data_IF_650903651578
#
_entry.id   IF_650903651578
#
_cell.length_a   1.000
_cell.length_b   1.000
_cell.length_c   1.000
_cell.angle_alpha   90.00
_cell.angle_beta   90.00
_cell.angle_gamma   90.00
#
_symmetry.space_group_name_H-M   'P 1'
#
loop_
_entity.id
_entity.type
_entity.pdbx_description
1 polymer ?
#
# COMPACT_ATOMS: atom_id res chain seq x y z
N UNK A 1 24.30 -8.12 -1.56
CA UNK A 1 23.00 -8.61 -0.83
C UNK A 1 23.50 -8.41 0.83
N UNK A 2 23.03 -7.53 1.02
CA UNK A 2 23.92 -6.94 2.47
C UNK A 2 22.90 -7.75 3.51
N UNK A 3 23.77 -8.14 4.89
CA UNK A 3 23.21 -8.72 5.83
C UNK A 3 21.71 -8.61 6.12
N UNK A 4 21.62 -7.36 6.18
CA UNK A 4 19.90 -6.37 6.44
C UNK A 4 18.97 -7.09 5.68
N UNK A 5 19.25 -7.36 4.51
CA UNK A 5 18.11 -7.95 3.32
C UNK A 5 17.94 -9.16 3.76
N UNK A 6 18.54 -9.94 4.12
CA UNK A 6 18.34 -11.35 4.42
C UNK A 6 17.74 -11.88 5.58
N UNK A 7 18.33 -10.99 6.46
CA UNK A 7 17.46 -10.77 8.05
C UNK A 7 16.24 -10.57 7.68
N UNK A 8 15.18 -9.63 7.03
CA UNK A 8 14.21 -9.41 6.62
C UNK A 8 13.28 -10.05 5.76
N UNK A 9 14.18 -10.75 4.84
CA UNK A 9 13.66 -11.72 4.57
C UNK A 9 12.94 -13.27 4.60
N UNK A 10 13.97 -13.48 6.61
CA UNK A 10 14.00 -14.78 6.97
C UNK A 10 12.21 -14.37 8.07
N UNK A 11 12.37 -13.38 8.53
CA UNK A 11 11.65 -12.49 8.99
C UNK A 11 9.81 -13.18 8.38
N UNK A 12 9.97 -12.44 7.41
CA UNK A 12 8.82 -12.23 6.38
C UNK A 12 8.65 -14.28 6.21
N UNK A 13 9.32 -14.92 5.60
CA UNK A 13 8.83 -16.15 5.59
C UNK A 13 8.46 -17.14 7.46
N UNK A 14 8.85 -16.46 8.56
CA UNK A 14 8.28 -17.04 9.71
C UNK A 14 7.01 -16.09 9.71
N UNK A 15 6.79 -15.24 9.37
CA UNK A 15 5.19 -14.60 9.32
C UNK A 15 4.31 -14.75 8.39
N UNK A 16 4.76 -15.17 7.26
CA UNK A 16 3.70 -16.22 6.34
C UNK A 16 3.31 -17.53 6.94
N UNK A 17 4.27 -18.32 7.41
CA UNK A 17 3.85 -19.44 8.04
C UNK A 17 2.85 -19.33 9.55
N UNK A 18 2.75 -17.97 10.34
CA UNK A 18 2.45 -17.67 11.20
C UNK A 18 0.57 -17.09 10.88
N UNK A 19 0.90 -16.61 9.72
CA UNK A 19 -0.40 -16.47 9.03
C UNK A 19 -1.42 -16.89 8.44
N UNK A 20 -0.34 -18.49 7.71
CA UNK A 20 -0.99 -20.12 7.36
C UNK A 20 -1.84 -20.57 8.35
N UNK A 21 -1.69 -20.12 9.85
CA UNK A 21 -1.74 -21.22 10.91
C UNK A 21 -3.19 -20.29 11.52
N UNK A 22 -3.38 -18.78 11.28
CA UNK A 22 -4.62 -18.46 11.92
C UNK A 22 -5.83 -19.12 11.62
N UNK A 23 -6.53 -18.63 12.70
CA UNK A 23 -7.81 -19.23 12.37
C UNK A 23 -8.81 -18.52 12.98
N UNK A 24 -10.09 -18.05 12.01
CA UNK A 24 -10.11 -18.15 11.19
C UNK A 24 -9.09 -17.71 9.80
N UNK A 25 -8.87 -18.08 8.46
CA UNK A 25 -8.02 -17.60 7.59
C UNK A 25 -8.21 -16.00 7.80
N UNK A 26 -7.31 -15.04 7.97
CA UNK A 26 -7.36 -13.82 7.20
C UNK A 26 -8.09 -13.66 5.53
N UNK A 27 -9.19 -12.53 5.45
CA UNK A 27 -9.29 -12.24 3.56
C UNK A 27 -8.01 -11.92 3.19
N UNK A 28 -7.40 -11.07 3.49
CA UNK A 28 -6.61 -10.96 2.66
C UNK A 28 -5.07 -10.34 3.71
N UNK A 29 -3.98 -10.83 3.13
CA UNK A 29 -2.47 -9.83 3.25
C UNK A 29 -1.78 -8.93 3.09
N UNK A 30 -2.01 -7.98 3.89
CA UNK A 30 -1.03 -6.47 2.91
C UNK A 30 0.35 -6.51 3.43
N UNK A 31 1.28 -6.37 2.51
CA UNK A 31 2.84 -6.33 2.83
C UNK A 31 3.05 -4.71 1.83
N UNK A 32 3.90 -4.02 2.56
CA UNK A 32 4.62 -2.49 2.43
C UNK A 32 5.97 -2.54 1.99
N UNK A 33 6.36 -3.03 0.78
CA UNK A 33 8.11 -3.06 1.11
C UNK A 33 9.01 -1.62 1.48
N UNK A 34 9.76 -2.41 1.84
CA UNK A 34 10.56 -0.90 2.30
C UNK A 34 11.85 -0.99 0.94
N UNK A 35 12.58 0.30 0.96
CA UNK A 35 13.73 0.17 0.41
C UNK A 35 15.14 -0.84 0.39
N UNK A 36 15.25 -1.51 1.59
CA UNK A 36 16.09 -2.52 1.77
C UNK A 36 15.24 -3.68 1.55
N UNK A 37 14.00 -4.45 0.92
CA UNK A 37 13.69 -5.28 0.71
C UNK A 37 14.40 -5.78 -0.83
N UNK A 38 14.68 -7.05 -0.50
CA UNK A 38 14.68 -7.98 -2.18
C UNK A 38 13.52 -8.74 -2.72
N UNK A 39 13.15 -7.77 -4.03
CA UNK A 39 11.96 -8.11 -4.43
C UNK A 39 11.82 -10.33 -4.46
N UNK A 40 12.85 -10.52 -4.97
CA UNK A 40 12.88 -11.96 -5.46
C UNK A 40 12.60 -12.77 -3.96
N UNK A 41 12.98 -12.29 -2.88
CA UNK A 41 12.93 -12.86 -1.76
C UNK A 41 11.61 -12.45 -0.96
N UNK A 42 11.56 -11.35 -1.22
CA UNK A 42 9.67 -11.18 -0.91
C UNK A 42 8.37 -11.82 -1.59
N UNK A 43 9.17 -11.80 -2.87
CA UNK A 43 8.26 -13.10 -4.19
C UNK A 43 8.21 -14.26 -3.46
N UNK A 44 9.36 -15.12 -3.19
CA UNK A 44 9.63 -16.10 -2.74
C UNK A 44 8.65 -16.32 -1.48
N UNK A 45 8.78 -15.93 -0.35
CA UNK A 45 8.32 -15.44 0.78
C UNK A 45 6.42 -15.17 0.74
N UNK A 46 5.70 -14.69 -0.15
CA UNK A 46 4.54 -14.18 -0.63
C UNK A 46 4.30 -15.53 -0.82
N UNK A 47 5.15 -16.06 -2.18
CA UNK A 47 4.70 -17.26 -2.72
C UNK A 47 4.19 -18.65 -1.31
N UNK A 48 4.89 -18.52 -0.17
CA UNK A 48 4.26 -19.43 0.84
C UNK A 48 3.45 -19.49 1.33
N UNK A 49 2.26 -18.26 0.96
CA UNK A 49 1.36 -17.58 1.67
C UNK A 49 -0.26 -19.19 1.34
N UNK A 50 -0.96 -19.21 1.98
CA UNK A 50 -1.95 -20.14 1.87
C UNK A 50 -2.26 -19.60 0.50
N UNK A 51 -2.81 -20.44 -0.78
CA UNK A 51 -3.13 -20.05 -2.09
C UNK A 51 -5.09 -19.10 -1.89
N UNK A 52 -5.52 -19.43 -0.77
CA UNK A 52 -6.83 -18.78 0.03
C UNK A 52 -7.21 -17.54 0.63
N UNK A 53 -5.70 -17.20 0.81
CA UNK A 53 -5.28 -15.84 1.28
C UNK A 53 -4.48 -14.69 0.19
N UNK A 54 -5.30 -13.75 -0.81
CA UNK A 54 -4.73 -12.65 -1.36
C UNK A 54 -3.68 -12.22 -0.52
N UNK A 55 -2.53 -11.78 -1.38
CA UNK A 55 -1.45 -10.78 -0.76
C UNK A 55 -1.14 -9.83 -1.45
N UNK A 56 -1.61 -8.45 -0.81
CA UNK A 56 -1.60 -7.23 -1.42
C UNK A 56 -0.03 -6.38 -1.53
N UNK A 57 0.47 -5.93 -2.49
CA UNK A 57 1.45 -5.36 -2.03
C UNK A 57 1.38 -3.73 -2.09
N UNK A 58 1.45 -2.83 -1.45
CA UNK A 58 0.98 -1.44 -1.36
C UNK A 58 2.10 -0.80 -1.48
N UNK A 59 2.35 0.05 -2.80
CA UNK A 59 3.65 0.89 -2.77
C UNK A 59 3.75 1.96 -2.04
N UNK A 60 5.01 2.33 -1.90
CA UNK A 60 5.23 3.76 -1.59
C UNK A 60 6.12 4.29 -0.26
N UNK A 61 6.92 3.07 0.35
CA UNK A 61 8.15 3.72 1.25
C UNK A 61 9.57 2.76 0.76
N UNK A 62 10.25 4.10 0.65
CA UNK A 62 11.70 4.15 0.23
C UNK A 62 11.58 3.69 -1.47
N UNK A 63 12.82 3.58 -1.89
CA UNK A 63 13.41 3.12 -3.20
C UNK A 63 13.07 2.27 -3.88
N UNK A 64 12.26 1.16 -3.38
CA UNK A 64 12.06 -0.03 -3.76
C UNK A 64 11.25 -0.13 -5.13
N UNK A 65 11.81 -1.24 -6.35
CA UNK A 65 11.09 -1.06 -7.66
C UNK A 65 9.77 -1.79 -7.35
N UNK A 66 8.72 -0.90 -7.30
CA UNK A 66 7.52 -2.33 -7.37
C UNK A 66 7.01 -2.84 -8.95
N UNK A 67 7.62 -2.26 -9.49
CA UNK A 67 7.70 -2.61 -11.38
C UNK A 67 7.96 -3.89 -11.54
N UNK A 68 8.65 -4.41 -10.59
CA UNK A 68 9.07 -5.97 -10.41
C UNK A 68 7.35 -6.22 -9.56
N UNK A 69 6.90 -6.00 -8.71
CA UNK A 69 6.10 -6.63 -8.03
C UNK A 69 4.71 -6.58 -8.30
N UNK A 70 4.40 -5.38 -9.21
CA UNK A 70 3.25 -5.41 -9.57
C UNK A 70 2.81 -4.23 -9.99
N UNK A 71 1.60 -4.25 -10.38
CA UNK A 71 1.16 -2.21 -10.35
C UNK A 71 1.39 -1.60 -10.03
N UNK A 72 1.28 -0.59 -10.35
CA UNK A 72 1.61 1.08 -9.29
C UNK A 72 0.62 1.00 -8.61
N UNK A 73 -0.48 0.68 -8.74
CA UNK A 73 -1.87 0.97 -7.84
C UNK A 73 -2.68 0.39 -8.92
N UNK A 74 -3.71 -0.16 -8.37
CA UNK A 74 -4.91 -0.96 -8.48
C UNK A 74 -6.01 -1.29 -7.47
N UNK A 75 -6.93 -1.96 -8.12
CA UNK A 75 -8.01 -1.78 -6.92
C UNK A 75 -8.88 -3.18 -7.32
N UNK A 76 -9.57 -3.74 -5.84
CA UNK A 76 -9.85 -4.94 -6.35
C UNK A 76 -11.29 -5.14 -4.99
N UNK A 77 -12.18 -6.18 -5.21
CA UNK A 77 -13.39 -6.90 -5.03
C UNK A 77 -13.46 -7.85 -4.55
N UNK A 78 -13.76 -7.56 -3.40
CA UNK A 78 -13.67 -8.79 -1.97
C UNK A 78 -15.40 -8.84 -1.34
N UNK A 79 -16.17 -9.64 -1.44
CA UNK A 79 -17.29 -9.59 -1.07
C UNK A 79 -18.19 -8.51 -0.43
N UNK A 80 -18.13 -7.52 -2.04
CA UNK A 80 -18.70 -6.16 -2.15
C UNK A 80 -18.03 -5.05 -1.13
N UNK A 81 -17.07 -5.80 -0.75
CA UNK A 81 -15.09 -4.23 -0.37
C UNK A 81 -14.74 -3.81 -1.45
N UNK A 82 -14.78 -2.71 -1.39
CA UNK A 82 -13.28 -2.38 -2.72
C UNK A 82 -12.46 -1.85 -1.91
N UNK A 83 -11.34 -2.47 -2.12
CA UNK A 83 -10.16 -2.40 -1.84
C UNK A 83 -9.44 -1.38 -2.62
N UNK A 84 -8.43 -0.38 -2.97
CA UNK A 84 -7.82 1.11 -3.20
C UNK A 84 -6.48 0.70 -3.07
N UNK A 85 -5.42 0.07 -3.99
CA UNK A 85 -4.13 0.45 -3.50
C UNK A 85 -3.49 1.54 -3.97
N UNK A 86 -2.79 2.53 -3.35
CA UNK A 86 -1.99 3.37 -4.30
C UNK A 86 -0.85 3.61 -3.66
N UNK A 87 0.05 4.06 -5.21
CA UNK A 87 1.81 4.14 -4.90
C UNK A 87 1.62 5.70 -4.29
N UNK A 88 1.42 5.49 -2.78
CA UNK A 88 1.96 6.58 -1.57
C UNK A 88 3.38 7.53 -1.80
N UNK A 89 3.74 6.98 -2.72
CA UNK A 89 5.13 8.04 -3.18
C UNK A 89 4.68 8.90 -4.32
N UNK A 90 4.03 8.72 -4.64
CA UNK A 90 3.13 9.94 -5.61
C UNK A 90 2.33 10.62 -5.24
N UNK A 91 2.12 10.29 -3.94
CA UNK A 91 1.29 11.17 -3.30
C UNK A 91 2.16 12.75 -2.31
N UNK A 92 3.22 12.09 -1.87
CA UNK A 92 4.19 12.53 -0.94
C UNK A 92 5.16 13.27 -1.84
N UNK A 93 5.54 12.97 -2.83
CA UNK A 93 6.29 13.83 -3.55
C UNK A 93 6.28 13.74 -4.84
N UNK A 94 5.80 13.85 -5.65
CA UNK A 94 4.49 14.21 -7.25
C UNK A 94 5.79 14.52 -8.12
N UNK A 95 7.06 15.06 -7.39
CA UNK A 95 8.03 16.03 -8.34
C UNK A 95 8.56 15.60 -9.74
N UNK A 96 9.03 13.96 -9.15
CA UNK A 96 9.84 13.30 -9.74
C UNK A 96 9.01 12.70 -10.88
N UNK A 97 7.35 12.48 -11.26
CA UNK A 97 7.02 11.87 -11.99
C UNK A 97 5.28 12.39 -11.56
N UNK A 98 5.71 14.15 -12.01
CA UNK A 98 3.86 14.56 -12.07
C UNK A 98 2.98 14.10 -12.48
N UNK A 99 3.21 13.42 -14.04
CA UNK A 99 2.20 12.89 -14.97
C UNK A 99 1.77 11.68 -14.28
N UNK A 100 2.29 10.81 -14.13
CA UNK A 100 1.62 9.80 -12.88
C UNK A 100 1.19 9.99 -11.79
N UNK A 101 1.45 11.12 -11.07
CA UNK A 101 0.63 11.39 -10.13
C UNK A 101 -0.76 11.52 -10.65
N UNK A 102 -0.85 12.40 -11.45
CA UNK A 102 -1.93 12.60 -12.00
C UNK A 102 -3.00 11.77 -12.55
N UNK A 103 -2.43 10.89 -13.69
CA UNK A 103 -3.16 9.70 -14.26
C UNK A 103 -3.74 8.81 -12.39
N UNK A 104 -2.19 8.07 -11.50
CA UNK A 104 -3.24 8.24 -10.31
C UNK A 104 -4.37 8.69 -9.41
N UNK A 105 -4.40 9.75 -9.66
CA UNK A 105 -4.81 10.58 -9.00
C UNK A 105 -6.77 10.62 -9.52
N UNK A 106 -6.24 10.75 -10.82
CA UNK A 106 -7.63 10.55 -11.80
C UNK A 106 -8.31 9.60 -12.03
N UNK A 107 -7.76 8.03 -11.81
CA UNK A 107 -8.03 7.06 -11.78
C UNK A 107 -8.77 6.73 -10.05
N UNK A 108 -7.96 7.04 -9.06
CA UNK A 108 -8.40 7.35 -7.49
C UNK A 108 -9.99 7.78 -7.01
N UNK A 109 -9.78 9.43 -7.99
CA UNK A 109 -11.28 9.70 -8.30
C UNK A 109 -12.18 8.93 -8.75
N UNK A 110 -12.17 8.61 -9.85
CA UNK A 110 -13.01 8.07 -10.82
C UNK A 110 -13.68 6.78 -9.96
N UNK A 111 -12.46 5.69 -9.26
CA UNK A 111 -13.07 4.41 -8.30
C UNK A 111 -13.67 4.88 -7.43
N UNK A 112 -13.46 6.13 -6.58
CA UNK A 112 -14.14 6.55 -5.16
C UNK A 112 -15.80 6.70 -5.37
N UNK A 113 -16.07 7.15 -7.40
CA UNK A 113 -17.26 7.54 -7.59
C UNK A 113 -17.84 6.46 -7.68
N UNK A 114 -17.39 5.18 -8.42
CA UNK A 114 -17.70 4.28 -8.73
C UNK A 114 -17.42 3.12 -7.54
N UNK A 115 -16.94 3.50 -6.42
CA UNK A 115 -17.39 3.05 -5.21
C UNK A 115 -18.40 3.10 -4.10
N UNK A 116 -18.93 4.32 -4.17
CA UNK A 116 -20.23 5.07 -4.15
C UNK A 116 -21.55 4.68 -3.98
N UNK A 117 -21.41 4.17 -5.70
CA UNK A 117 -22.31 3.24 -6.56
C UNK A 117 -22.83 1.77 -5.97
N UNK A 118 -21.79 0.71 -5.99
CA UNK A 118 -21.17 -0.51 -6.25
C UNK A 118 -20.85 -1.33 -5.21
N UNK A 119 -19.90 -0.79 -3.69
CA UNK A 119 -19.63 -0.81 -2.48
C UNK A 119 -20.18 -0.70 -1.30
N UNK A 120 -20.37 -1.58 -0.30
CA UNK A 120 -20.82 -1.69 0.61
C UNK A 120 -19.73 -0.87 1.56
N UNK A 121 -18.61 -1.40 1.25
CA UNK A 121 -17.75 -0.55 1.95
C UNK A 121 -16.62 -0.24 0.88
N UNK A 122 -15.31 0.90 1.28
CA UNK A 122 -14.68 0.98 0.46
C UNK A 122 -12.99 1.47 1.19
N UNK A 123 -11.99 1.32 0.78
CA UNK A 123 -10.89 1.73 1.26
C UNK A 123 -9.63 1.56 0.59
N UNK A 124 -8.98 3.07 0.90
CA UNK A 124 -7.52 3.15 0.72
C UNK A 124 -6.33 2.91 1.59
N UNK A 125 -5.18 2.12 0.44
CA UNK A 125 -4.28 1.32 1.17
C UNK A 125 -3.30 2.04 1.13
N UNK A 126 -2.27 2.61 1.58
CA UNK A 126 -1.29 3.54 1.57
C UNK A 126 -0.25 3.07 2.05
N UNK A 127 1.14 3.17 2.15
CA UNK A 127 2.20 2.86 2.74
C UNK A 127 2.56 4.35 3.86
N UNK A 128 2.67 5.12 3.24
CA UNK A 128 2.78 6.59 4.09
C UNK A 128 1.26 6.89 4.26
N UNK A 129 1.59 7.61 5.91
CA UNK A 129 0.24 7.67 6.64
C UNK A 129 -0.32 8.91 6.26
N UNK A 130 -1.90 9.18 6.04
CA UNK A 130 -2.55 10.47 5.41
C UNK A 130 -1.70 11.64 6.65
N UNK A 131 -1.65 11.31 7.87
CA UNK A 131 -1.57 12.22 9.27
C UNK A 131 -1.09 11.12 10.11
N UNK A 132 -0.51 12.01 11.15
CA UNK A 132 0.16 10.51 12.82
C UNK A 132 -1.22 11.13 14.14
N UNK A 133 -1.44 12.78 13.92
CA UNK A 133 -2.49 12.73 15.14
C UNK A 133 -3.98 13.50 14.49
N UNK A 134 -3.73 14.30 13.35
CA UNK A 134 -4.85 15.19 13.16
C UNK A 134 -4.75 15.97 11.42
N UNK A 135 -6.22 15.48 11.03
CA UNK A 135 -5.86 16.00 9.48
C UNK A 135 -5.49 17.36 9.28
N UNK A 136 -5.46 18.24 10.18
CA UNK A 136 -4.52 19.53 9.29
C UNK A 136 -3.45 19.93 10.23
N UNK A 137 -2.91 18.88 10.81
CA UNK A 137 -1.30 19.42 10.99
C UNK A 137 -0.68 19.52 10.01
N UNK A 138 0.83 19.94 10.61
CA UNK A 138 1.73 20.43 9.14
C UNK A 138 2.55 18.96 8.98
N UNK A 139 3.25 19.21 8.10
CA UNK A 139 3.66 17.53 7.35
C UNK A 139 5.06 17.06 8.57
N UNK A 140 4.71 15.70 8.60
CA UNK A 140 5.33 15.35 9.77
C UNK A 140 6.40 14.27 8.96
N UNK A 141 7.67 14.42 9.40
CA UNK A 141 8.66 13.00 8.74
C UNK A 141 9.05 12.67 10.48
N UNK A 142 8.89 11.20 9.81
CA UNK A 142 9.99 10.06 10.79
C UNK A 142 10.44 9.33 10.48
N UNK A 143 11.19 8.14 10.68
CA UNK A 143 11.97 7.28 10.50
C UNK A 143 12.03 6.43 9.78
N UNK A 144 12.20 6.89 8.17
CA UNK A 144 11.94 5.86 7.05
C UNK A 144 10.76 6.59 6.18
N UNK A 145 10.28 7.74 6.72
CA UNK A 145 9.44 8.59 5.70
C UNK A 145 8.64 9.98 6.08
N UNK A 146 7.46 10.07 5.19
CA UNK A 146 6.48 11.62 6.08
C UNK A 146 5.03 11.34 5.66
N UNK A 147 4.23 11.95 6.15
CA UNK A 147 3.04 12.13 5.83
C UNK A 147 2.35 13.02 4.76
N UNK A 148 1.27 12.29 3.65
CA UNK A 148 1.24 12.82 2.66
C UNK A 148 1.03 14.65 2.85
N UNK A 149 1.26 15.67 1.93
CA UNK A 149 0.99 16.44 1.73
C UNK A 149 -0.15 17.46 2.02
N UNK A 150 0.14 18.24 3.15
CA UNK A 150 -1.40 18.96 3.67
C UNK A 150 -2.45 19.19 2.77
N UNK A 151 -2.47 20.02 1.50
CA UNK A 151 -3.13 20.39 0.82
C UNK A 151 -3.96 19.34 -0.16
N UNK A 152 -2.92 18.14 -0.71
CA UNK A 152 -3.54 16.70 -0.72
C UNK A 152 -4.06 16.20 0.03
N UNK A 153 -3.45 15.77 1.17
CA UNK A 153 -4.47 15.36 2.18
C UNK A 153 -5.59 15.80 2.40
N UNK A 154 -6.05 17.02 2.56
CA UNK A 154 -7.09 17.44 2.65
C UNK A 154 -7.93 17.10 1.73
N UNK A 155 -8.18 17.38 0.52
CA UNK A 155 -8.49 16.77 -1.06
C UNK A 155 -9.24 15.97 -0.85
N UNK A 156 -8.22 14.72 -0.30
CA UNK A 156 -8.59 13.68 -0.82
C UNK A 156 -9.18 12.75 0.96
N UNK A 157 -8.95 13.44 1.90
CA UNK A 157 -9.85 13.31 3.61
C UNK A 157 -10.90 13.65 3.03
N UNK A 158 -11.70 14.93 2.66
CA UNK A 158 -12.62 14.95 1.96
C UNK A 158 -13.48 14.91 1.13
N UNK A 159 -13.20 13.12 0.25
CA UNK A 159 -13.67 12.72 -0.86
C UNK A 159 -13.75 11.11 -0.09
N UNK A 160 -13.41 11.05 0.88
CA UNK A 160 -13.00 9.84 1.83
C UNK A 160 -14.36 9.49 2.51
N UNK A 161 -15.34 10.52 2.78
CA UNK A 161 -16.90 10.35 3.70
C UNK A 161 -17.23 9.70 2.90
#
# INVERSE_FOLDING_TARGET
>A
VSAQGCAGAERLVQLVQKINALRPAPAFFTFMPTGQSDCSAVKRALFKLNANIPSLVVPGIGDFDIGEMGADWYGFWYHGFRGLVVNSNLLVDPSCDPERAAQMEDWLEEQLEQSKLASQRACVFSAHPWFLQEPCEAEQSFDGGCTVQLPRRLRWLNRFR
#
